data_IF_897403678244
#
_entry.id   IF_897403678244
#
_cell.length_a   1.000
_cell.length_b   1.000
_cell.length_c   1.000
_cell.angle_alpha   90.00
_cell.angle_beta   90.00
_cell.angle_gamma   90.00
#
_symmetry.space_group_name_H-M   'P 1'
#
loop_
_entity.id
_entity.type
_entity.pdbx_description
1 polymer ?
#
# COMPACT_ATOMS: atom_id res chain seq x y z
N UNK A 1 26.87 -4.29 -12.67
CA UNK A 1 26.30 -5.42 -12.54
C UNK A 1 25.44 -5.93 -11.44
N UNK A 2 25.97 -6.60 -10.30
CA UNK A 2 24.97 -6.55 -8.87
C UNK A 2 25.07 -5.07 -8.48
N UNK A 3 25.15 -4.17 -8.54
CA UNK A 3 24.70 -2.24 -8.51
C UNK A 3 23.59 -1.84 -8.93
N UNK A 4 23.37 -2.13 -10.48
CA UNK A 4 22.66 -1.69 -11.30
C UNK A 4 21.53 -2.45 -10.78
N UNK A 5 21.22 -3.56 -10.83
CA UNK A 5 20.38 -4.47 -10.18
C UNK A 5 19.93 -3.94 -8.86
N UNK A 6 20.42 -3.61 -7.82
CA UNK A 6 19.98 -3.42 -6.39
C UNK A 6 19.38 -1.69 -6.46
N UNK A 7 20.05 -1.15 -7.38
CA UNK A 7 19.26 0.58 -7.45
C UNK A 7 18.12 0.03 -8.25
N UNK A 8 17.74 -0.76 -9.51
CA UNK A 8 16.07 -1.09 -9.88
C UNK A 8 15.31 -1.48 -9.06
N UNK A 9 16.03 -2.72 -7.62
CA UNK A 9 15.28 -2.96 -6.79
C UNK A 9 14.39 -1.88 -6.01
N UNK A 10 15.34 -0.88 -5.49
CA UNK A 10 15.65 -0.08 -4.45
C UNK A 10 14.52 1.14 -4.87
N UNK A 11 14.95 1.36 -6.60
CA UNK A 11 13.02 2.39 -7.30
C UNK A 11 12.57 1.52 -6.89
N UNK A 12 11.89 0.27 -7.25
CA UNK A 12 10.53 0.00 -7.53
C UNK A 12 10.23 -0.46 -5.91
N UNK A 13 10.80 -0.67 -5.01
CA UNK A 13 10.50 -0.62 -3.44
C UNK A 13 10.29 0.90 -3.16
N UNK A 14 10.89 2.21 -3.71
CA UNK A 14 10.03 3.57 -3.81
C UNK A 14 8.71 3.91 -4.32
N UNK A 15 8.83 3.61 -4.95
CA UNK A 15 7.69 3.60 -6.26
C UNK A 15 6.52 2.75 -5.12
N UNK A 16 6.65 1.89 -4.51
CA UNK A 16 5.57 0.87 -4.33
C UNK A 16 4.97 1.84 -2.96
N UNK A 17 6.14 2.27 -2.18
CA UNK A 17 5.83 3.10 -1.14
C UNK A 17 5.40 4.53 -0.74
N UNK A 18 5.74 4.93 -2.32
CA UNK A 18 4.54 5.79 -2.62
C UNK A 18 2.85 5.67 -3.18
N UNK A 19 3.03 4.60 -3.66
CA UNK A 19 1.11 4.15 -3.94
C UNK A 19 0.90 3.64 -2.61
N UNK A 20 1.76 3.04 -1.30
CA UNK A 20 0.77 2.73 -0.14
C UNK A 20 0.51 4.43 0.57
N UNK A 21 1.77 5.48 0.76
CA UNK A 21 1.23 6.57 1.17
C UNK A 21 -0.48 6.84 0.32
N UNK A 22 -0.07 7.17 -0.80
CA UNK A 22 -1.20 7.84 -1.82
C UNK A 22 -2.56 6.62 -1.48
N UNK A 23 -2.58 5.70 -0.68
CA UNK A 23 -3.91 4.51 -0.48
C UNK A 23 -3.74 5.04 0.75
N UNK A 24 -2.68 5.46 1.99
CA UNK A 24 -3.22 6.07 3.17
C UNK A 24 -4.19 7.19 3.22
N UNK A 25 -3.55 7.75 2.40
CA UNK A 25 -4.38 9.65 2.56
C UNK A 25 -6.19 8.90 1.76
N UNK A 26 -6.16 8.09 1.05
CA UNK A 26 -7.52 7.64 0.59
C UNK A 26 -7.92 7.08 1.84
N UNK A 27 -7.88 6.34 2.46
CA UNK A 27 -8.41 5.14 3.48
C UNK A 27 -8.80 7.23 4.04
N UNK A 28 -7.61 7.28 4.83
CA UNK A 28 -8.10 9.32 6.03
C UNK A 28 -9.06 10.01 5.33
N UNK A 29 -8.77 10.01 4.12
CA UNK A 29 -10.29 10.73 3.28
C UNK A 29 -11.60 9.72 3.61
N UNK A 30 -11.73 8.33 3.70
CA UNK A 30 -13.16 8.01 3.80
C UNK A 30 -13.57 8.01 4.83
N UNK A 31 -12.50 7.66 5.65
CA UNK A 31 -12.45 7.58 6.98
C UNK A 31 -13.47 9.11 7.62
N UNK A 32 -13.25 10.41 6.94
CA UNK A 32 -13.46 11.49 7.31
C UNK A 32 -15.22 11.44 6.89
N UNK A 33 -15.46 10.77 5.65
CA UNK A 33 -16.60 10.83 4.73
C UNK A 33 -17.84 9.69 5.92
N UNK A 34 -17.36 8.75 6.43
CA UNK A 34 -17.73 8.01 7.27
C UNK A 34 -18.59 8.90 8.89
N UNK A 35 -17.81 9.91 9.01
CA UNK A 35 -18.26 10.60 10.26
C UNK A 35 -19.20 11.22 9.79
N UNK A 36 -19.24 11.61 8.41
CA UNK A 36 -20.57 12.37 8.33
C UNK A 36 -22.00 12.27 7.98
N UNK A 37 -21.58 10.79 7.73
CA UNK A 37 -22.89 9.87 7.08
C UNK A 37 -23.96 9.10 8.16
N UNK A 38 -24.05 9.49 9.19
CA UNK A 38 -23.98 8.01 10.23
C UNK A 38 -25.65 7.42 9.44
N UNK A 39 -26.24 8.33 9.32
CA UNK A 39 -28.04 7.80 9.04
C UNK A 39 -28.29 7.13 7.95
N UNK A 40 -27.18 6.69 7.29
CA UNK A 40 -27.21 5.98 6.15
C UNK A 40 -26.67 4.34 6.11
N UNK A 41 -27.50 3.31 6.21
CA UNK A 41 -27.24 2.10 5.98
C UNK A 41 -26.70 1.80 5.04
N UNK A 42 -27.25 1.64 3.89
CA UNK A 42 -26.53 1.75 2.04
C UNK A 42 -25.07 2.16 2.31
N UNK A 43 -25.03 3.41 2.41
CA UNK A 43 -23.45 4.59 2.56
C UNK A 43 -22.58 3.65 3.49
N UNK A 44 -23.31 3.10 4.56
CA UNK A 44 -21.97 2.57 5.49
C UNK A 44 -21.54 1.04 4.93
N UNK A 45 -22.26 0.32 4.34
CA UNK A 45 -22.21 -1.03 3.92
C UNK A 45 -20.98 -0.62 2.45
N UNK A 46 -21.19 0.39 1.81
CA UNK A 46 -20.76 0.78 0.55
C UNK A 46 -19.24 1.63 0.79
N UNK A 47 -19.22 2.06 2.21
CA UNK A 47 -17.69 2.58 2.88
C UNK A 47 -16.77 1.12 3.70
N UNK A 48 -17.62 0.58 3.88
CA UNK A 48 -17.01 -0.86 4.72
C UNK A 48 -16.55 -1.88 3.50
N UNK A 49 -17.05 -2.21 2.16
CA UNK A 49 -16.19 -2.83 0.91
C UNK A 49 -15.16 -1.78 0.29
N UNK A 50 -15.19 -0.56 0.50
CA UNK A 50 -14.20 0.31 -0.27
C UNK A 50 -13.53 0.07 0.83
N UNK A 51 -13.44 0.45 2.17
CA UNK A 51 -12.18 0.19 2.99
C UNK A 51 -11.69 -0.88 3.08
N UNK A 52 -12.61 -2.20 3.07
CA UNK A 52 -11.67 -3.47 3.21
C UNK A 52 -10.65 -3.70 1.76
N UNK A 53 -11.43 -3.63 0.42
CA UNK A 53 -10.73 -3.38 -0.87
C UNK A 53 -9.48 -2.39 -0.23
N UNK A 54 -9.54 -1.14 -0.19
CA UNK A 54 -8.19 -0.87 0.04
C UNK A 54 -7.42 -0.91 0.84
N UNK A 55 -8.01 -2.00 2.06
CA UNK A 55 -6.54 -2.39 3.15
C UNK A 55 -6.52 -3.30 2.26
N UNK A 56 -7.12 -4.54 1.79
CA UNK A 56 -6.71 -5.58 0.91
C UNK A 56 -5.06 -5.05 -0.07
N UNK A 57 -5.36 -4.10 -0.61
CA UNK A 57 -4.33 -3.46 -1.43
C UNK A 57 -2.93 -3.30 -0.92
N UNK A 58 -3.33 -2.08 0.42
CA UNK A 58 -1.83 -1.94 1.18
C UNK A 58 -1.38 -2.97 1.69
N UNK A 59 -2.27 -4.19 2.12
CA UNK A 59 -1.50 -5.76 2.56
C UNK A 59 -0.84 -6.03 1.30
N UNK A 60 -1.71 -6.45 0.49
CA UNK A 60 -0.37 -6.53 -0.89
C UNK A 60 0.86 -5.88 -1.33
N UNK A 61 1.13 -4.48 -1.20
CA UNK A 61 1.84 -3.44 -1.35
C UNK A 61 3.08 -4.02 -0.09
N UNK A 62 2.54 -4.25 0.64
CA UNK A 62 3.50 -4.70 2.04
C UNK A 62 4.07 -6.11 2.12
N UNK A 63 3.45 -6.95 1.14
CA UNK A 63 4.12 -8.16 0.81
C UNK A 63 5.32 -8.34 -0.11
N UNK A 64 4.68 -6.95 -1.12
CA UNK A 64 6.12 -6.99 -2.23
C UNK A 64 7.04 -6.03 -2.10
N UNK A 65 7.13 -5.03 -0.86
CA UNK A 65 8.21 -4.02 0.19
C UNK A 65 9.17 -5.43 0.74
N UNK A 66 8.41 -6.21 1.10
CA UNK A 66 9.34 -7.10 1.88
C UNK A 66 9.92 -7.92 1.44
N UNK A 67 8.96 -8.57 0.22
CA UNK A 67 9.70 -9.37 -0.92
C UNK A 67 10.69 -8.43 -1.92
N UNK A 68 10.59 -7.15 -1.89
CA UNK A 68 12.16 -6.30 -2.90
C UNK A 68 12.68 -6.66 -1.57
N UNK A 69 12.59 -6.35 -0.08
CA UNK A 69 13.81 -5.98 0.70
C UNK A 69 14.66 -7.42 0.74
N UNK A 70 14.11 -8.49 0.74
CA UNK A 70 14.85 -9.71 1.00
C UNK A 70 15.80 -10.40 -0.50
N UNK A 71 15.17 -9.70 -1.21
CA UNK A 71 16.11 -9.26 -2.80
C UNK A 71 17.01 -8.61 -2.51
N UNK A 72 17.33 -7.43 -2.34
CA UNK A 72 18.11 -6.63 -2.42
C UNK A 72 18.87 -7.27 -0.96
N UNK A 73 18.72 -7.52 0.09
CA UNK A 73 19.78 -8.32 1.04
C UNK A 73 20.41 -9.13 0.38
N UNK A 74 19.44 -10.47 -0.14
CA UNK A 74 20.88 -11.61 -0.61
C UNK A 74 21.55 -11.21 -1.82
N UNK A 75 21.38 -10.51 -2.14
CA UNK A 75 22.09 -9.28 -3.74
C UNK A 75 23.19 -9.01 -3.14
N UNK A 76 22.92 -8.38 -2.02
CA UNK A 76 24.35 -7.46 -1.43
C UNK A 76 25.58 -8.33 -1.08
N UNK A 77 25.05 -9.43 0.17
CA UNK A 77 25.67 -10.59 0.78
C UNK A 77 26.12 -11.55 -0.31
N UNK A 78 26.37 -11.24 -1.46
CA UNK A 78 26.74 -12.12 -2.99
C UNK A 78 28.02 -11.63 -3.38
#
# INVERSE_FOLDING_TARGET
MCKDIIKGLENERSQILTEKDKLQDLLDSLDKLTFLSLSNTEFKDLYLKFHRYICQVRDELDKRVDNLFRKIIKLRNK
#
